data_IF_501257436232
#
_entry.id   IF_501257436232
#
_cell.length_a   1.000
_cell.length_b   1.000
_cell.length_c   1.000
_cell.angle_alpha   90.00
_cell.angle_beta   90.00
_cell.angle_gamma   90.00
#
_symmetry.space_group_name_H-M   'P 1'
#
loop_
_entity.id
_entity.type
_entity.pdbx_description
1 polymer ?
#
# COMPACT_ATOMS: atom_id res chain seq x y z
N UNK A 1 11.89 -7.19 -3.77
CA UNK A 1 11.21 -6.20 -4.73
C UNK A 1 12.17 -5.18 -4.93
N UNK A 2 12.46 -4.62 -5.92
CA UNK A 2 13.13 -3.21 -6.04
C UNK A 2 12.20 -1.83 -5.39
N UNK A 3 13.01 -1.16 -4.55
CA UNK A 3 12.28 -0.05 -4.38
C UNK A 3 11.13 0.95 -5.82
N UNK A 4 10.29 1.55 -6.03
CA UNK A 4 9.30 1.68 -6.88
C UNK A 4 8.93 0.75 -7.88
N UNK A 5 8.70 -0.81 -7.60
CA UNK A 5 8.09 -1.65 -8.06
C UNK A 5 6.70 -1.07 -8.10
N UNK A 6 6.15 -1.84 -8.70
CA UNK A 6 4.30 -1.71 -8.86
C UNK A 6 3.91 -2.88 -8.25
N UNK A 7 3.50 -3.44 -7.28
CA UNK A 7 2.43 -4.40 -6.88
C UNK A 7 1.01 -4.63 -7.40
N UNK A 8 0.16 -3.55 -7.47
CA UNK A 8 -0.86 -3.68 -8.27
C UNK A 8 -1.96 -2.14 -8.32
N UNK A 9 -2.49 -2.48 -9.10
CA UNK A 9 -3.37 -1.01 -9.29
C UNK A 9 -4.73 -1.45 -8.32
N UNK A 10 -4.72 -0.28 -6.89
CA UNK A 10 -5.54 -0.29 -5.70
C UNK A 10 -7.11 0.57 -6.56
N UNK A 11 -6.32 1.40 -7.39
CA UNK A 11 -7.61 1.73 -7.88
C UNK A 11 -9.11 1.25 -8.84
N UNK A 12 -8.15 0.59 -9.54
CA UNK A 12 -9.09 -0.94 -10.34
C UNK A 12 -9.22 -1.81 -9.47
N UNK A 13 -9.05 -1.97 -8.30
CA UNK A 13 -9.36 -3.58 -7.74
C UNK A 13 -10.54 -2.88 -6.44
N UNK A 14 -10.31 -1.86 -6.01
CA UNK A 14 -11.65 -0.97 -5.57
C UNK A 14 -12.45 0.41 -6.19
N UNK A 15 -12.54 -0.29 -7.47
CA UNK A 15 -13.30 0.15 -8.23
C UNK A 15 -13.54 2.10 -7.92
N UNK A 16 -12.44 2.71 -7.58
CA UNK A 16 -12.08 3.84 -7.26
C UNK A 16 -11.46 5.05 -8.38
N UNK A 17 -11.91 5.88 -8.68
CA UNK A 17 -11.29 6.65 -9.60
C UNK A 17 -10.36 7.44 -9.10
N UNK A 18 -9.42 8.34 -9.50
CA UNK A 18 -8.32 8.67 -9.06
C UNK A 18 -8.01 10.63 -8.68
N UNK A 19 -8.99 10.86 -9.28
CA UNK A 19 -9.61 12.17 -8.67
C UNK A 19 -10.29 11.79 -6.98
N UNK A 20 -11.20 10.67 -6.88
CA UNK A 20 -11.63 10.70 -5.23
C UNK A 20 -10.11 10.26 -4.49
N UNK A 21 -9.33 9.14 -5.27
CA UNK A 21 -8.11 9.15 -4.22
C UNK A 21 -7.31 9.88 -3.57
N UNK A 22 -7.08 10.86 -4.82
CA UNK A 22 -6.07 12.21 -4.42
C UNK A 22 -7.11 13.52 -3.78
N UNK A 23 -8.90 13.40 -3.86
CA UNK A 23 -9.62 14.28 -2.85
C UNK A 23 -10.04 14.03 -2.01
N UNK A 24 -9.50 12.62 -1.43
CA UNK A 24 -10.18 11.92 -0.03
C UNK A 24 -8.44 11.63 0.66
N UNK A 25 -7.68 12.20 0.30
CA UNK A 25 -6.12 12.23 0.60
C UNK A 25 -5.73 10.39 0.72
N UNK A 26 -5.85 9.83 0.08
CA UNK A 26 -5.55 8.21 -0.20
C UNK A 26 -4.10 8.27 0.40
N UNK A 27 -3.82 7.28 1.56
CA UNK A 27 -2.77 6.88 2.01
C UNK A 27 -2.63 5.62 2.47
N UNK A 28 -1.36 4.83 1.98
CA UNK A 28 -1.18 3.82 2.56
C UNK A 28 -0.39 3.46 4.18
N UNK A 29 -0.80 2.46 4.85
CA UNK A 29 -0.81 2.50 6.55
C UNK A 29 -0.35 1.34 6.52
N UNK A 30 0.89 0.44 7.38
CA UNK A 30 1.39 -0.40 7.53
C UNK A 30 0.83 -0.80 8.69
N UNK A 31 -0.04 -2.01 9.13
CA UNK A 31 -0.24 -2.67 10.60
C UNK A 31 1.16 -2.95 11.09
N UNK A 32 1.44 -2.57 12.73
CA UNK A 32 2.22 -2.77 13.38
C UNK A 32 4.16 -3.21 13.08
N UNK A 33 3.78 -1.80 12.16
CA UNK A 33 5.55 -1.77 11.68
C UNK A 33 5.53 0.08 11.17
N UNK A 34 6.67 0.38 12.13
CA UNK A 34 6.74 2.31 11.76
C UNK A 34 7.20 2.34 10.49
N UNK A 35 7.93 1.22 9.74
CA UNK A 35 8.00 1.17 8.80
C UNK A 35 7.20 1.52 7.63
N UNK A 36 6.61 2.43 6.78
CA UNK A 36 5.97 2.31 5.49
C UNK A 36 6.89 1.57 4.13
N UNK A 37 6.51 0.44 4.25
CA UNK A 37 6.96 -0.61 3.12
C UNK A 37 6.26 -0.56 1.23
N UNK A 38 5.51 0.38 1.66
CA UNK A 38 4.40 0.31 0.62
C UNK A 38 3.85 1.77 0.89
N UNK A 39 3.48 2.32 -0.21
CA UNK A 39 2.74 3.92 -0.76
C UNK A 39 1.97 3.66 -2.00
N UNK A 40 1.24 4.70 -2.40
CA UNK A 40 0.46 5.01 -3.16
C UNK A 40 0.34 5.68 -4.68
N UNK A 41 0.68 5.54 -5.54
CA UNK A 41 1.22 6.64 -6.72
C UNK A 41 -0.83 6.96 -6.74
N UNK A 42 -0.72 8.66 -5.90
CA UNK A 42 -2.33 8.84 -6.24
C UNK A 42 -2.78 9.09 -7.93
N UNK A 43 -1.42 9.60 -8.79
CA UNK A 43 -1.63 9.92 -10.42
C UNK A 43 -1.88 8.58 -11.19
N UNK A 44 -1.96 7.52 -10.61
CA UNK A 44 -1.95 6.09 -11.27
C UNK A 44 -2.92 5.25 -10.58
N UNK A 45 -2.90 5.14 -9.36
CA UNK A 45 -4.00 4.18 -8.56
C UNK A 45 -3.08 3.37 -8.16
N UNK A 46 -1.49 3.21 -8.43
CA UNK A 46 -0.52 2.11 -8.56
C UNK A 46 -0.59 2.01 -6.81
N UNK A 47 -0.28 0.90 -5.94
CA UNK A 47 0.88 0.39 -5.19
C UNK A 47 2.07 -0.16 -5.52
N UNK A 48 2.79 0.84 -4.85
CA UNK A 48 4.26 0.81 -5.11
C UNK A 48 4.71 0.76 -3.93
N UNK A 49 6.15 -0.01 -3.99
CA UNK A 49 6.87 -0.17 -2.95
C UNK A 49 7.79 0.65 -2.51
N UNK A 50 7.94 1.73 -1.20
CA UNK A 50 8.63 2.46 -1.08
C UNK A 50 9.99 2.15 -0.92
N UNK A 51 10.46 1.55 -0.06
CA UNK A 51 11.53 0.26 0.16
C UNK A 51 11.84 -0.77 -0.53
N UNK A 52 13.17 -1.28 -0.42
CA UNK A 52 13.52 -2.58 -0.73
C UNK A 52 12.65 -3.86 -0.24
N UNK A 53 11.43 -4.21 -0.15
CA UNK A 53 10.98 -5.52 0.58
C UNK A 53 11.87 -6.53 0.18
N UNK A 54 12.34 -6.61 1.13
CA UNK A 54 13.54 -8.28 1.85
C UNK A 54 13.01 -9.21 2.78
N UNK A 55 12.79 -10.29 2.18
CA UNK A 55 12.01 -11.31 2.75
C UNK A 55 12.18 -11.82 4.12
N UNK A 56 13.43 -12.33 4.05
CA UNK A 56 14.48 -12.29 5.14
C UNK A 56 14.66 -11.45 6.31
N UNK A 57 14.84 -9.80 5.69
CA UNK A 57 14.33 -8.71 6.43
C UNK A 57 13.08 -8.70 7.07
N UNK A 58 11.93 -8.78 6.95
CA UNK A 58 10.41 -8.80 6.88
C UNK A 58 9.92 -10.07 7.90
N UNK A 59 10.52 -10.80 7.48
CA UNK A 59 9.55 -12.60 8.06
C UNK A 59 10.30 -13.69 9.19
N UNK A 60 12.17 -12.85 8.46
CA UNK A 60 12.95 -13.82 8.62
C UNK A 60 12.95 -15.55 8.13
N UNK A 61 13.20 -16.47 8.93
CA UNK A 61 12.87 -17.70 8.21
C UNK A 61 11.52 -18.39 8.13
N UNK A 62 10.31 -17.68 8.25
CA UNK A 62 9.18 -18.16 8.24
C UNK A 62 9.17 -18.85 6.62
N UNK A 63 8.43 -20.15 6.69
CA UNK A 63 7.62 -20.40 5.01
C UNK A 63 7.00 -19.91 4.42
N UNK A 64 5.89 -18.97 5.45
CA UNK A 64 5.33 -17.77 4.59
C UNK A 64 5.18 -16.63 5.27
N UNK A 65 5.25 -15.23 4.23
CA UNK A 65 5.00 -14.24 4.53
C UNK A 65 4.16 -13.19 3.86
N UNK A 66 3.66 -12.81 4.71
CA UNK A 66 2.64 -11.83 4.10
C UNK A 66 2.73 -10.36 5.03
N UNK A 67 2.18 -9.57 4.06
CA UNK A 67 2.37 -8.25 4.56
C UNK A 67 1.25 -7.19 3.93
N UNK A 68 0.86 -7.16 5.78
CA UNK A 68 -0.71 -6.32 5.54
C UNK A 68 -0.49 -4.71 5.42
N UNK A 69 -1.00 -3.85 4.33
CA UNK A 69 -1.08 -2.81 4.14
C UNK A 69 -3.09 -2.12 4.32
N UNK A 70 -2.82 -1.09 4.72
CA UNK A 70 -4.32 -0.63 4.82
C UNK A 70 -4.22 0.37 4.05
N UNK A 71 -5.21 0.28 3.14
CA UNK A 71 -5.82 1.50 2.48
C UNK A 71 -6.14 2.55 3.34
N UNK A 72 -6.23 4.38 3.73
CA UNK A 72 -7.32 4.95 4.05
C UNK A 72 -7.15 5.82 3.51
N UNK A 73 -8.28 6.45 3.10
CA UNK A 73 -9.07 7.60 3.03
C UNK A 73 -9.66 8.83 3.97
N UNK A 74 -9.19 9.51 3.33
CA UNK A 74 -9.57 10.45 5.02
C UNK A 74 -10.41 11.45 5.30
N UNK A 75 -11.18 11.54 4.41
CA UNK A 75 -12.89 11.92 3.94
C UNK A 75 -14.06 11.83 2.82
N UNK A 76 -14.61 11.44 3.83
CA UNK A 76 -14.79 10.90 4.71
C UNK A 76 -13.81 9.72 5.14
N UNK A 77 -13.56 9.42 6.33
CA UNK A 77 -12.86 8.22 6.98
C UNK A 77 -13.11 6.99 6.52
N UNK A 78 -12.37 6.29 5.78
CA UNK A 78 -12.80 4.89 5.02
C UNK A 78 -11.35 3.70 5.35
N UNK A 79 -11.48 2.77 5.61
CA UNK A 79 -10.52 1.53 4.88
C UNK A 79 -10.43 0.82 5.06
N UNK A 80 -10.15 0.20 3.87
CA UNK A 80 -9.53 -0.97 3.10
C UNK A 80 -8.25 -1.82 3.24
N UNK A 81 -8.78 -3.29 4.26
CA UNK A 81 -7.72 -4.00 4.40
C UNK A 81 -6.82 -4.71 3.69
N UNK A 82 -5.88 -4.70 3.05
CA UNK A 82 -5.32 -5.34 2.35
C UNK A 82 -3.99 -6.66 2.15
#
# INVERSE_FOLDING_TARGET
>A
MKRQSVIGNVAKDLGLDLRTLSSRKARVDSEGTRKRNCDINLSTGDLVTSERMDRESLCGKKPSCVVKVDLVLENPLELHRM
#
